data_IF_635327231303
#
_entry.id   IF_635327231303
#
_cell.length_a   1.000
_cell.length_b   1.000
_cell.length_c   1.000
_cell.angle_alpha   90.00
_cell.angle_beta   90.00
_cell.angle_gamma   90.00
#
_symmetry.space_group_name_H-M   'P 1'
#
loop_
_entity.id
_entity.type
_entity.pdbx_description
1 polymer ?
#
# COMPACT_ATOMS: atom_id res chain seq x y z
N UNK A 1 12.38 -36.23 4.40
CA UNK A 1 13.19 -35.50 5.22
C UNK A 1 13.06 -34.08 5.17
N UNK A 2 12.61 -33.53 6.52
CA UNK A 2 12.57 -32.35 6.51
C UNK A 2 13.95 -31.47 6.26
N UNK A 3 14.12 -30.47 5.62
CA UNK A 3 15.52 -29.76 5.76
C UNK A 3 15.34 -28.63 6.58
N UNK A 4 15.58 -29.14 8.10
CA UNK A 4 15.97 -27.80 8.65
C UNK A 4 16.53 -26.70 9.42
N UNK A 5 17.79 -26.97 7.61
CA UNK A 5 18.78 -25.96 8.07
C UNK A 5 18.09 -24.46 7.61
N UNK A 6 18.51 -23.42 9.09
CA UNK A 6 18.42 -22.20 8.77
C UNK A 6 18.27 -21.40 7.32
N UNK A 7 17.46 -20.43 7.20
CA UNK A 7 17.23 -19.98 5.88
C UNK A 7 18.17 -19.02 5.88
N UNK A 8 19.44 -19.08 4.98
CA UNK A 8 20.14 -17.94 5.03
C UNK A 8 20.20 -16.30 4.57
N UNK A 9 20.56 -15.70 5.61
CA UNK A 9 20.41 -14.12 5.29
C UNK A 9 20.49 -13.47 3.68
N UNK A 10 21.35 -14.12 3.14
CA UNK A 10 21.38 -14.27 1.92
C UNK A 10 20.21 -14.33 1.18
N UNK A 11 19.52 -15.12 1.12
CA UNK A 11 18.40 -15.67 0.69
C UNK A 11 17.24 -15.05 1.08
N UNK A 12 17.15 -14.35 2.17
CA UNK A 12 15.76 -13.53 3.12
C UNK A 12 16.08 -12.21 2.48
N UNK A 13 17.35 -12.02 2.35
CA UNK A 13 18.01 -10.37 1.26
C UNK A 13 17.40 -10.29 -0.05
N UNK A 14 17.62 -11.60 -1.07
CA UNK A 14 17.16 -11.66 -1.98
C UNK A 14 15.76 -11.72 -2.49
N UNK A 15 15.10 -12.50 -1.44
CA UNK A 15 13.50 -12.61 -1.47
C UNK A 15 12.93 -11.36 -1.09
N UNK A 16 14.03 -10.07 -0.53
CA UNK A 16 13.35 -8.97 -0.10
C UNK A 16 13.72 -7.84 -1.21
N UNK A 17 14.85 -8.19 -1.56
CA UNK A 17 15.23 -7.57 -3.40
C UNK A 17 14.63 -7.47 -4.14
N UNK A 18 13.46 -8.60 -4.37
CA UNK A 18 12.52 -8.57 -5.28
C UNK A 18 11.33 -7.59 -4.95
N UNK A 19 10.56 -7.81 -3.79
CA UNK A 19 9.64 -6.48 -2.96
C UNK A 19 10.61 -5.45 -3.36
N UNK A 20 11.60 -4.86 -3.50
CA UNK A 20 12.45 -3.66 -3.87
C UNK A 20 11.82 -3.39 -5.28
N UNK A 21 11.92 -3.81 -5.79
CA UNK A 21 11.28 -3.90 -7.22
C UNK A 21 10.05 -3.25 -7.67
N UNK A 22 9.67 -4.14 -7.21
CA UNK A 22 7.81 -4.18 -7.30
C UNK A 22 7.56 -3.23 -6.52
N UNK A 23 7.54 -2.25 -5.10
CA UNK A 23 7.26 -1.47 -4.77
C UNK A 23 7.74 -0.28 -5.57
N UNK A 24 8.70 0.41 -6.03
CA UNK A 24 9.20 1.04 -7.57
C UNK A 24 8.72 1.34 -8.61
N UNK A 25 8.19 0.06 -9.19
CA UNK A 25 7.10 0.20 -10.19
C UNK A 25 5.15 0.56 -9.30
N UNK A 26 5.08 -0.07 -8.36
CA UNK A 26 3.71 0.20 -7.87
C UNK A 26 3.66 1.68 -7.27
N UNK A 27 4.53 2.12 -6.65
CA UNK A 27 4.37 3.24 -6.14
C UNK A 27 4.66 4.61 -7.11
N UNK A 28 4.81 4.38 -8.73
CA UNK A 28 5.04 5.20 -9.45
C UNK A 28 3.39 5.22 -9.76
N UNK A 29 2.85 4.07 -10.54
CA UNK A 29 1.35 3.55 -10.74
C UNK A 29 0.71 4.37 -9.84
N UNK A 30 0.58 4.01 -8.87
CA UNK A 30 -0.42 4.32 -7.46
C UNK A 30 -0.58 5.69 -7.13
N UNK A 31 0.34 6.79 -7.21
CA UNK A 31 0.47 7.63 -7.04
C UNK A 31 0.30 8.89 -8.34
N UNK A 32 1.13 8.21 -9.34
CA UNK A 32 1.83 9.39 -10.94
C UNK A 32 0.36 9.07 -11.44
N UNK A 33 -0.18 7.86 -11.81
CA UNK A 33 -1.11 7.48 -13.03
C UNK A 33 -2.24 8.63 -13.19
N UNK A 34 -2.95 8.86 -12.13
CA UNK A 34 -4.13 9.52 -12.69
C UNK A 34 -3.53 10.73 -13.09
N UNK A 35 -2.92 11.73 -12.26
CA UNK A 35 -2.10 12.70 -12.43
C UNK A 35 -1.47 12.82 -13.86
N UNK A 36 -0.90 11.87 -14.32
CA UNK A 36 -0.65 11.56 -15.80
C UNK A 36 -1.63 11.48 -16.62
N UNK A 37 -2.70 10.78 -16.56
CA UNK A 37 -4.12 10.75 -17.26
C UNK A 37 -4.54 11.72 -17.02
N UNK A 38 -4.86 12.70 -16.82
CA UNK A 38 -5.53 14.08 -16.34
C UNK A 38 -4.68 14.44 -16.99
N UNK A 39 -3.07 14.89 -16.62
CA UNK A 39 -2.11 16.14 -16.86
C UNK A 39 -1.30 16.01 -18.61
N UNK A 40 -1.28 15.02 -18.63
CA UNK A 40 -0.31 14.57 -19.58
C UNK A 40 -1.18 14.23 -20.82
N UNK A 41 -1.52 13.17 -20.67
CA UNK A 41 -2.78 12.37 -21.84
C UNK A 41 -3.99 13.37 -21.65
N UNK A 42 -4.41 14.22 -21.40
CA UNK A 42 -5.71 15.08 -20.98
C UNK A 42 -6.96 14.47 -21.14
N UNK A 43 -7.36 13.17 -20.18
CA UNK A 43 -8.14 12.46 -19.65
C UNK A 43 -8.94 13.57 -18.93
N UNK A 44 -10.53 13.24 -19.23
CA UNK A 44 -11.32 13.84 -17.96
C UNK A 44 -10.72 13.37 -16.31
N UNK A 45 -10.71 13.92 -15.20
CA UNK A 45 -10.39 13.18 -13.90
C UNK A 45 -11.68 12.21 -13.49
N UNK A 46 -12.76 12.46 -13.92
CA UNK A 46 -13.48 11.83 -13.24
C UNK A 46 -13.89 10.09 -14.02
N UNK A 47 -13.79 10.36 -15.78
CA UNK A 47 -12.76 9.22 -16.55
C UNK A 47 -11.76 8.35 -16.03
N UNK A 48 -10.94 9.23 -16.09
CA UNK A 48 -9.18 8.63 -15.20
C UNK A 48 -9.73 8.08 -13.94
N UNK A 49 -10.27 8.06 -13.40
CA UNK A 49 -10.55 7.96 -12.04
C UNK A 49 -11.71 6.28 -12.40
N UNK A 50 -12.78 6.74 -12.66
CA UNK A 50 -13.54 5.41 -12.88
C UNK A 50 -12.52 4.02 -13.77
N UNK A 51 -11.81 4.41 -14.89
CA UNK A 51 -10.55 3.59 -15.63
C UNK A 51 -9.67 3.13 -14.08
N UNK A 52 -8.96 3.50 -13.38
CA UNK A 52 -8.67 3.51 -12.35
C UNK A 52 -9.70 2.26 -11.06
N UNK A 53 -10.42 2.58 -11.28
CA UNK A 53 -11.71 1.82 -10.41
C UNK A 53 -11.77 0.54 -10.65
N UNK A 54 -12.11 0.65 -12.12
CA UNK A 54 -12.60 -0.56 -13.05
C UNK A 54 -11.46 -1.64 -12.87
N UNK A 55 -10.30 -1.25 -13.23
CA UNK A 55 -9.08 -1.79 -13.52
C UNK A 55 -8.88 -2.68 -11.96
N UNK A 56 -9.17 -1.62 -10.45
CA UNK A 56 -9.15 -2.44 -9.28
C UNK A 56 -10.49 -3.19 -8.89
N UNK A 57 -11.34 -3.33 -9.17
CA UNK A 57 -12.55 -4.11 -9.41
C UNK A 57 -12.04 -5.71 -10.01
N UNK A 58 -10.98 -5.26 -11.17
CA UNK A 58 -11.06 -6.48 -11.96
C UNK A 58 -9.44 -7.48 -11.40
N UNK A 59 -8.83 -6.35 -10.14
CA UNK A 59 -7.47 -7.59 -9.70
C UNK A 59 -8.37 -8.05 -8.41
N UNK A 60 -9.64 -7.55 -8.13
CA UNK A 60 -10.31 -8.62 -6.95
C UNK A 60 -10.36 -9.79 -7.47
N UNK A 61 -11.07 -9.64 -8.74
CA UNK A 61 -11.09 -11.00 -9.62
C UNK A 61 -9.83 -11.91 -9.71
N UNK A 62 -9.06 -11.21 -10.21
CA UNK A 62 -7.73 -11.82 -11.15
C UNK A 62 -6.83 -11.99 -10.01
N UNK A 63 -7.15 -11.97 -8.72
CA UNK A 63 -5.64 -12.62 -7.74
C UNK A 63 -6.12 -13.58 -7.19
N UNK A 64 -7.54 -13.76 -6.86
CA UNK A 64 -7.88 -15.36 -6.69
C UNK A 64 -7.62 -16.34 -7.85
N UNK A 65 -8.00 -16.08 -9.27
CA UNK A 65 -7.38 -16.87 -10.24
C UNK A 65 -5.93 -16.83 -10.66
N UNK A 66 -5.64 -16.01 -10.31
CA UNK A 66 -3.21 -16.46 -10.57
C UNK A 66 -3.22 -16.74 -9.28
N UNK A 67 -3.76 -17.12 -8.06
CA UNK A 67 -3.64 -18.30 -7.00
C UNK A 67 -3.98 -19.58 -7.28
N UNK A 68 -5.07 -19.46 -8.24
CA UNK A 68 -5.37 -20.92 -8.78
C UNK A 68 -4.34 -21.46 -10.07
N UNK A 69 -4.15 -20.71 -10.94
CA UNK A 69 -3.44 -20.49 -11.87
C UNK A 69 -1.46 -21.08 -11.43
N UNK A 70 -1.27 -20.41 -10.42
CA UNK A 70 0.01 -20.96 -9.76
C UNK A 70 -0.06 -21.92 -8.86
N UNK A 71 -1.45 -22.16 -8.30
CA UNK A 71 -1.51 -23.51 -7.60
C UNK A 71 -1.14 -25.03 -8.41
N UNK A 72 -1.57 -24.74 -9.81
CA UNK A 72 -1.66 -25.90 -10.63
C UNK A 72 -0.63 -26.13 -11.55
N UNK A 73 0.68 -24.82 -11.17
CA UNK A 73 1.69 -24.98 -11.90
C UNK A 73 2.65 -26.29 -11.63
N UNK A 74 3.42 -26.90 -12.24
CA UNK A 74 4.61 -28.11 -12.24
C UNK A 74 5.43 -27.41 -13.33
N UNK A 75 6.65 -27.08 -12.97
CA UNK A 75 7.80 -27.21 -13.87
C UNK A 75 8.89 -27.09 -12.91
N UNK A 76 9.85 -27.55 -13.70
CA UNK A 76 11.60 -28.09 -13.10
C UNK A 76 11.89 -27.03 -12.90
N UNK A 77 11.85 -25.62 -12.38
CA UNK A 77 12.21 -24.55 -11.47
C UNK A 77 11.09 -24.42 -10.28
N UNK A 78 10.20 -24.80 -10.26
CA UNK A 78 9.14 -25.01 -9.28
C UNK A 78 7.73 -24.53 -9.68
N UNK A 79 7.33 -24.42 -8.68
CA UNK A 79 5.55 -24.01 -8.85
C UNK A 79 5.88 -22.29 -8.90
N UNK A 80 6.31 -21.60 -8.22
CA UNK A 80 6.18 -20.12 -8.14
C UNK A 80 7.25 -19.09 -8.66
N UNK A 81 8.74 -19.75 -8.91
CA UNK A 81 10.01 -19.16 -9.37
C UNK A 81 9.45 -18.78 -10.75
N UNK A 82 9.04 -19.81 -11.86
CA UNK A 82 9.01 -19.45 -12.98
C UNK A 82 8.00 -17.90 -13.06
N UNK A 83 7.15 -17.66 -12.52
CA UNK A 83 6.29 -16.02 -12.56
C UNK A 83 7.39 -15.46 -12.48
N UNK A 84 8.33 -15.38 -11.66
CA UNK A 84 9.22 -14.27 -11.46
C UNK A 84 9.88 -13.95 -12.63
N UNK A 85 10.22 -14.97 -13.05
CA UNK A 85 10.95 -14.40 -14.29
C UNK A 85 10.41 -13.81 -15.62
N UNK A 86 9.58 -14.46 -15.82
CA UNK A 86 8.33 -14.29 -17.07
C UNK A 86 7.77 -13.05 -17.53
N UNK A 87 6.96 -12.82 -16.18
CA UNK A 87 5.85 -12.30 -16.22
C UNK A 87 6.29 -10.76 -16.07
N UNK A 88 7.66 -10.31 -15.19
CA UNK A 88 7.97 -8.83 -15.32
C UNK A 88 8.28 -8.89 -16.15
N UNK A 89 8.61 -9.21 -17.39
CA UNK A 89 9.75 -9.16 -18.44
C UNK A 89 8.14 -9.18 -19.40
N UNK A 90 7.23 -9.53 -19.45
CA UNK A 90 5.75 -9.16 -20.25
C UNK A 90 5.33 -7.94 -19.56
N UNK A 91 5.12 -7.09 -18.74
CA UNK A 91 4.65 -6.42 -17.92
C UNK A 91 4.99 -4.77 -18.33
N UNK A 92 6.43 -4.83 -18.45
CA UNK A 92 7.21 -3.54 -18.85
C UNK A 92 6.93 -2.81 -20.55
N UNK A 93 6.16 -3.31 -21.14
CA UNK A 93 5.54 -2.91 -22.30
C UNK A 93 4.36 -2.06 -21.97
N UNK A 94 3.70 -2.60 -21.13
CA UNK A 94 2.66 -2.40 -20.84
C UNK A 94 2.76 -1.13 -19.72
N UNK A 95 3.18 -1.34 -18.31
CA UNK A 95 4.28 -0.09 -17.99
C UNK A 95 4.28 1.18 -18.60
N UNK A 96 4.74 1.10 -19.62
CA UNK A 96 5.41 2.14 -20.52
C UNK A 96 4.19 2.34 -21.42
N UNK A 97 3.16 1.99 -21.67
CA UNK A 97 2.50 2.36 -22.57
C UNK A 97 1.04 3.17 -21.84
N UNK A 98 0.87 2.85 -20.78
CA UNK A 98 0.15 3.13 -19.44
C UNK A 98 0.63 4.95 -19.35
N UNK A 99 2.36 5.11 -19.34
CA UNK A 99 2.47 6.21 -19.46
C UNK A 99 2.85 6.93 -21.30
N UNK A 100 2.23 6.14 -21.90
CA UNK A 100 2.22 6.79 -23.42
C UNK A 100 1.38 7.26 -23.52
N UNK A 101 0.97 8.64 -24.53
CA UNK A 101 0.17 9.77 -25.22
C UNK A 101 -0.01 9.80 -26.47
N UNK A 102 -0.15 7.75 -27.40
CA UNK A 102 -0.59 8.03 -28.61
C UNK A 102 -1.10 9.24 -28.95
N UNK A 103 -1.14 9.51 -30.46
CA UNK A 103 -2.28 11.01 -31.10
C UNK A 103 -3.70 9.75 -31.44
N UNK A 104 -4.39 9.61 -30.41
CA UNK A 104 -5.53 8.81 -30.41
C UNK A 104 -7.13 10.00 -30.33
N UNK A 105 -7.89 9.89 -30.93
CA UNK A 105 -9.56 10.59 -30.47
C UNK A 105 -9.56 10.57 -29.20
N UNK A 106 -10.99 11.24 -28.56
CA UNK A 106 -10.93 10.98 -26.85
C UNK A 106 -10.82 9.91 -26.62
N UNK A 107 -12.02 9.15 -27.44
CA UNK A 107 -12.67 7.43 -27.36
C UNK A 107 -10.96 7.10 -27.05
N UNK A 108 -10.59 6.86 -28.14
CA UNK A 108 -8.89 5.59 -28.20
C UNK A 108 -8.30 6.27 -27.05
N UNK A 109 -8.05 7.89 -26.65
CA UNK A 109 -7.43 7.46 -25.44
C UNK A 109 -7.92 6.99 -24.11
N UNK A 110 -9.13 6.69 -24.01
CA UNK A 110 -9.88 6.06 -22.84
C UNK A 110 -9.52 5.05 -23.23
N UNK A 111 -10.01 4.46 -24.18
CA UNK A 111 -9.61 2.82 -24.50
C UNK A 111 -8.15 2.13 -24.28
N UNK A 112 -7.11 3.04 -24.88
CA UNK A 112 -5.78 2.89 -24.49
C UNK A 112 -5.15 3.14 -22.87
N UNK A 113 -5.64 3.86 -22.38
CA UNK A 113 -5.30 4.03 -20.63
C UNK A 113 -5.94 2.58 -19.96
N UNK A 114 -7.43 2.62 -20.84
CA UNK A 114 -8.20 1.51 -20.00
C UNK A 114 -7.64 0.11 -19.94
N UNK A 115 -6.87 -0.28 -21.43
CA UNK A 115 -6.50 -1.32 -21.98
C UNK A 115 -5.11 -1.72 -21.14
N UNK A 116 -4.17 -0.78 -21.72
CA UNK A 116 -3.03 -0.69 -20.88
C UNK A 116 -3.08 -1.10 -19.47
N UNK A 117 -3.52 -0.23 -18.44
CA UNK A 117 -3.69 -0.31 -17.35
C UNK A 117 -3.87 -1.52 -16.61
N UNK A 118 -5.30 -2.04 -17.66
CA UNK A 118 -5.70 -3.21 -17.44
C UNK A 118 -4.78 -4.34 -17.41
N UNK A 119 -4.48 -4.60 -18.41
CA UNK A 119 -2.81 -5.95 -18.61
C UNK A 119 -2.23 -5.85 -17.95
N UNK A 120 -1.53 -3.81 -17.61
CA UNK A 120 0.01 -4.46 -16.78
C UNK A 120 -0.82 -4.52 -15.48
N UNK A 121 -2.00 -3.95 -14.73
CA UNK A 121 -2.21 -4.76 -13.55
C UNK A 121 -2.42 -6.56 -13.55
N UNK A 122 -3.14 -6.98 -14.75
CA UNK A 122 -2.87 -8.62 -14.63
C UNK A 122 -1.94 -9.29 -14.97
N UNK A 123 -0.67 -8.63 -15.54
CA UNK A 123 0.20 -9.07 -15.34
C UNK A 123 1.05 -9.15 -13.93
N UNK A 124 1.44 -7.98 -13.87
CA UNK A 124 1.42 -7.66 -12.22
C UNK A 124 1.54 -8.47 -11.22
N UNK A 125 -0.09 -8.49 -11.36
CA UNK A 125 -0.64 -9.59 -10.46
C UNK A 125 0.01 -10.71 -10.98
N UNK A 126 0.16 -11.35 -11.65
CA UNK A 126 0.72 -12.65 -11.99
C UNK A 126 2.29 -13.26 -11.28
N UNK A 127 2.91 -11.68 -10.79
CA UNK A 127 4.34 -11.91 -10.18
C UNK A 127 3.88 -11.46 -9.10
N UNK A 128 2.49 -10.95 -8.52
CA UNK A 128 2.45 -10.21 -6.85
C UNK A 128 2.41 -11.58 -5.98
N UNK A 129 1.09 -12.30 -6.97
CA UNK A 129 0.37 -13.45 -6.00
C UNK A 129 1.63 -14.51 -5.83
N UNK A 130 2.28 -15.31 -6.68
CA UNK A 130 3.68 -16.36 -6.85
C UNK A 130 4.47 -15.36 -5.70
N UNK A 131 5.06 -14.49 -5.92
CA UNK A 131 5.88 -13.91 -4.69
C UNK A 131 5.55 -14.02 -3.92
N UNK A 132 4.25 -12.94 -3.24
CA UNK A 132 4.21 -13.47 -1.82
C UNK A 132 3.69 -14.90 -1.47
N UNK A 133 3.11 -16.14 -2.21
CA UNK A 133 3.09 -17.03 -1.58
C UNK A 133 4.60 -18.29 -1.98
N UNK A 134 5.86 -17.40 -2.34
CA UNK A 134 6.69 -17.95 -1.97
C UNK A 134 7.34 -18.38 -1.10
N UNK A 135 7.13 -17.69 0.00
CA UNK A 135 7.34 -17.38 1.38
C UNK A 135 6.94 -19.13 2.35
N UNK A 136 5.73 -19.08 1.57
CA UNK A 136 5.27 -20.38 2.28
C UNK A 136 6.10 -22.01 1.24
N UNK A 137 6.23 -21.60 0.39
CA UNK A 137 7.71 -22.66 -0.19
C UNK A 137 8.84 -22.84 0.26
N UNK A 138 9.60 -21.62 0.72
CA UNK A 138 10.80 -21.42 1.19
C UNK A 138 10.76 -22.64 2.47
N UNK A 139 10.25 -22.25 3.30
CA UNK A 139 9.99 -23.09 5.03
C UNK A 139 8.68 -23.32 5.58
N UNK A 140 8.71 -24.47 5.98
CA UNK A 140 6.92 -24.73 6.71
C UNK A 140 6.98 -24.49 8.12
N UNK A 141 8.27 -24.02 8.43
CA UNK A 141 8.23 -23.45 9.94
C UNK A 141 7.50 -22.21 9.88
N UNK A 142 6.70 -22.09 11.08
CA UNK A 142 6.36 -20.37 11.41
C UNK A 142 7.26 -19.68 11.79
N UNK A 143 7.95 -19.98 12.13
CA UNK A 143 8.82 -18.56 13.07
C UNK A 143 9.99 -18.61 11.73
N UNK A 144 10.71 -19.37 11.07
CA UNK A 144 11.47 -18.95 10.36
C UNK A 144 10.65 -18.51 8.84
N UNK A 145 9.62 -18.83 8.76
CA UNK A 145 8.75 -18.22 7.79
C UNK A 145 8.03 -16.57 8.21
N UNK A 146 8.03 -16.13 9.55
CA UNK A 146 8.26 -14.82 9.94
C UNK A 146 9.37 -14.46 9.20
N UNK A 147 10.51 -14.77 10.23
CA UNK A 147 11.54 -14.53 9.86
C UNK A 147 11.96 -13.90 8.30
N UNK A 148 11.52 -15.21 7.56
CA UNK A 148 11.79 -14.40 5.63
C UNK A 148 10.68 -13.35 5.47
N UNK A 149 9.70 -13.45 5.90
CA UNK A 149 8.50 -12.47 5.68
C UNK A 149 8.97 -10.76 5.91
N UNK A 150 9.52 -10.69 7.28
CA UNK A 150 9.91 -9.24 7.97
C UNK A 150 10.77 -8.52 6.51
N UNK A 151 12.19 -9.47 6.17
CA UNK A 151 12.70 -8.74 5.25
C UNK A 151 12.38 -8.32 3.91
N UNK A 152 11.13 -8.92 3.26
CA UNK A 152 10.94 -7.93 2.20
C UNK A 152 10.02 -7.43 2.70
N UNK A 153 9.40 -7.03 3.81
CA UNK A 153 8.51 -6.10 4.04
C UNK A 153 9.46 -3.99 4.34
N UNK A 154 10.37 -5.02 5.32
CA UNK A 154 11.90 -3.61 5.85
C UNK A 154 12.05 -3.19 4.29
N UNK A 155 12.42 -3.76 3.49
CA UNK A 155 13.15 -3.41 2.24
C UNK A 155 11.78 -2.80 1.44
N UNK A 156 10.87 -3.20 0.99
CA UNK A 156 9.58 -2.29 0.60
C UNK A 156 9.25 -0.97 1.29
N UNK A 157 9.39 -1.04 2.32
CA UNK A 157 9.44 0.55 3.31
C UNK A 157 10.65 1.58 2.63
N UNK A 158 11.80 1.04 2.13
CA UNK A 158 12.99 1.62 1.58
C UNK A 158 13.07 2.01 0.56
N UNK A 159 12.05 0.82 -0.13
CA UNK A 159 11.75 1.04 -2.20
C UNK A 159 10.67 2.35 -2.32
N UNK A 160 9.57 2.53 -1.45
CA UNK A 160 9.04 3.35 -0.91
C UNK A 160 9.12 5.05 -0.75
N UNK A 161 10.29 4.53 0.01
CA UNK A 161 11.08 5.91 0.39
C UNK A 161 11.97 6.65 -0.82
N UNK A 162 12.76 5.48 -1.58
CA UNK A 162 13.46 6.05 -2.57
C UNK A 162 12.38 6.54 -4.02
N UNK A 163 11.56 5.91 -3.87
CA UNK A 163 10.18 5.68 -5.32
C UNK A 163 9.96 7.23 -4.88
N UNK A 164 9.94 7.90 -3.74
CA UNK A 164 8.82 9.14 -2.96
C UNK A 164 9.76 10.33 -3.37
N UNK A 165 11.32 9.81 -3.26
CA UNK A 165 11.99 10.75 -3.13
C UNK A 165 12.83 11.41 -4.94
N UNK A 166 12.83 10.11 -5.52
CA UNK A 166 13.65 9.86 -6.63
C UNK A 166 12.76 10.10 -7.91
N UNK A 167 11.40 9.83 -8.10
CA UNK A 167 10.33 9.55 -8.63
C UNK A 167 10.40 10.69 -9.82
N UNK A 168 10.00 12.08 -8.66
CA UNK A 168 9.89 13.14 -9.28
C UNK A 168 10.84 14.03 -10.35
N UNK A 169 12.29 13.82 -9.20
CA UNK A 169 13.60 14.22 -10.30
C UNK A 169 14.00 13.43 -11.30
N UNK A 170 13.66 12.36 -11.30
CA UNK A 170 13.85 11.38 -12.68
C UNK A 170 12.69 11.28 -13.56
N UNK A 171 11.86 11.92 -13.26
CA UNK A 171 10.50 12.32 -14.45
C UNK A 171 11.61 13.50 -14.88
N UNK A 172 11.76 14.75 -14.29
CA UNK A 172 11.83 15.84 -14.43
C UNK A 172 13.47 15.96 -15.32
N UNK A 173 14.66 15.17 -15.18
CA UNK A 173 15.80 14.46 -15.80
C UNK A 173 15.30 13.86 -17.01
N UNK A 174 14.88 13.32 -17.25
CA UNK A 174 14.01 12.34 -18.15
C UNK A 174 13.13 13.38 -19.27
N UNK A 175 12.33 14.41 -18.54
CA UNK A 175 11.50 14.62 -19.22
C UNK A 175 12.42 16.19 -20.00
N UNK A 176 11.69 16.50 -21.57
CA UNK A 176 11.85 17.86 -22.32
C UNK A 176 10.68 18.45 -22.27
N UNK A 177 11.01 19.74 -22.15
CA UNK A 177 9.47 21.06 -22.64
C UNK A 177 8.93 20.40 -23.62
N UNK A 178 9.37 19.69 -24.93
CA UNK A 178 8.81 19.08 -26.03
C UNK A 178 7.81 17.75 -25.59
N UNK A 179 8.15 17.39 -24.53
CA UNK A 179 7.92 16.13 -24.53
C UNK A 179 7.56 15.48 -23.18
N UNK A 180 6.74 16.21 -22.09
CA UNK A 180 6.42 15.81 -21.08
C UNK A 180 6.57 14.67 -20.63
N UNK A 181 5.43 13.55 -21.62
CA UNK A 181 4.86 12.14 -21.43
C UNK A 181 6.22 11.20 -21.17
N UNK A 182 7.31 11.84 -22.05
CA UNK A 182 9.05 11.05 -22.08
C UNK A 182 9.55 10.57 -20.79
N UNK A 183 9.28 11.49 -19.79
CA UNK A 183 9.93 12.00 -18.71
C UNK A 183 8.94 10.50 -17.73
N UNK A 184 7.73 10.10 -17.75
CA UNK A 184 6.97 9.13 -16.92
C UNK A 184 7.64 8.09 -17.60
N UNK A 185 7.43 7.65 -19.71
CA UNK A 185 8.20 6.71 -19.60
C UNK A 185 9.64 6.08 -19.35
N UNK A 186 10.40 6.90 -19.57
CA UNK A 186 11.76 6.33 -19.09
C UNK A 186 11.46 6.09 -17.46
N UNK A 187 11.03 6.90 -16.66
CA UNK A 187 10.75 6.19 -15.15
C UNK A 187 10.13 4.98 -14.83
N UNK A 188 9.21 4.87 -15.55
CA UNK A 188 8.54 3.64 -15.54
C UNK A 188 9.55 2.57 -16.33
N UNK A 189 10.10 2.85 -17.55
CA UNK A 189 10.79 1.51 -17.95
C UNK A 189 12.03 1.29 -17.27
N UNK A 190 12.52 2.74 -16.81
CA UNK A 190 13.68 2.54 -15.43
C UNK A 190 13.24 1.83 -14.35
N UNK A 191 12.46 2.02 -13.80
CA UNK A 191 11.57 1.60 -12.89
C UNK A 191 11.18 -0.46 -12.94
N UNK A 192 10.82 -0.51 -14.11
CA UNK A 192 10.56 -2.27 -14.47
C UNK A 192 11.24 -2.63 -15.09
N UNK A 193 12.73 -2.33 -15.27
CA UNK A 193 13.77 -2.98 -15.89
C UNK A 193 14.43 -3.55 -14.96
N UNK A 194 14.43 -2.34 -13.18
CA UNK A 194 14.78 -2.74 -12.22
C UNK A 194 13.93 -3.67 -11.84
N UNK A 195 12.63 -4.39 -11.70
CA UNK A 195 11.62 -4.57 -11.16
C UNK A 195 11.84 -6.19 -11.70
N UNK A 196 12.35 -6.26 -13.12
CA UNK A 196 13.01 -7.21 -13.78
C UNK A 196 14.30 -8.31 -12.87
N UNK A 197 14.78 -7.22 -12.88
CA UNK A 197 16.27 -7.95 -12.41
C UNK A 197 16.24 -7.73 -11.00
N UNK A 198 15.49 -7.52 -10.18
CA UNK A 198 15.39 -7.13 -8.74
C UNK A 198 14.54 -9.13 -8.43
N UNK A 199 13.48 -8.94 -9.60
CA UNK A 199 12.39 -10.67 -9.63
C UNK A 199 13.54 -11.59 -9.80
N UNK A 200 14.69 -11.42 -11.66
CA UNK A 200 15.46 -12.47 -11.19
C UNK A 200 16.49 -12.13 -10.11
N UNK A 201 16.95 -11.48 -9.34
CA UNK A 201 18.05 -12.12 -8.37
C UNK A 201 17.19 -12.76 -7.51
N UNK A 202 15.67 -12.39 -7.07
CA UNK A 202 14.91 -13.24 -6.63
C UNK A 202 14.64 -15.16 -6.68
N UNK A 203 14.70 -14.77 -8.11
CA UNK A 203 14.56 -16.50 -8.76
C UNK A 203 15.96 -16.80 -8.56
N UNK A 204 16.90 -16.37 -8.77
CA UNK A 204 18.14 -17.19 -8.66
C UNK A 204 18.19 -17.55 -7.63
N UNK A 205 17.91 -16.90 -6.36
CA UNK A 205 18.67 -17.22 -4.69
C UNK A 205 18.00 -17.72 -3.66
N UNK A 206 16.63 -17.42 -4.71
CA UNK A 206 15.53 -17.95 -3.32
C UNK A 206 15.07 -19.49 -3.84
N UNK A 207 15.18 -21.06 -3.26
CA UNK A 207 14.52 -21.86 -3.69
C UNK A 207 13.37 -22.22 -3.17
N UNK A 208 12.38 -22.97 -4.06
CA UNK A 208 11.51 -24.03 -3.13
C UNK A 208 12.06 -24.84 -2.39
N UNK A 209 11.63 -25.30 -1.17
CA UNK A 209 12.02 -26.39 -0.68
C UNK A 209 10.89 -27.01 -0.22
N UNK A 210 9.76 -26.61 -0.06
CA UNK A 210 8.36 -27.35 0.17
C UNK A 210 7.70 -27.56 -0.58
N UNK A 211 6.71 -28.05 -0.72
CA UNK A 211 5.54 -28.24 -1.63
C UNK A 211 4.39 -28.19 -0.61
N UNK A 212 3.72 -26.29 -0.74
CA UNK A 212 2.91 -26.25 0.14
C UNK A 212 1.73 -27.06 0.73
N UNK A 213 1.61 -27.45 1.67
CA UNK A 213 0.43 -28.44 1.84
C UNK A 213 -1.15 -27.37 2.01
N UNK A 214 -1.84 -28.48 1.36
CA UNK A 214 -3.27 -28.07 0.80
C UNK A 214 -4.16 -27.53 1.65
N UNK A 215 -3.21 -26.35 2.49
CA UNK A 215 -4.53 -25.41 3.07
C UNK A 215 -5.12 -25.08 1.84
N UNK A 216 -6.41 -25.21 2.43
CA UNK A 216 -7.88 -24.89 1.98
C UNK A 216 -7.70 -23.12 2.05
N UNK A 217 -7.32 -22.91 0.81
CA UNK A 217 -7.54 -21.23 1.10
C UNK A 217 -8.91 -20.69 0.67
N UNK A 218 -9.08 -19.54 1.94
CA UNK A 218 -9.97 -18.48 2.13
C UNK A 218 -10.50 -18.22 0.95
N UNK A 219 -11.78 -18.73 1.46
CA UNK A 219 -13.19 -18.23 0.28
C UNK A 219 -13.16 -16.65 0.67
N UNK A 220 -14.15 -15.66 -0.78
CA UNK A 220 -14.55 -14.45 -0.54
C UNK A 220 -15.47 -14.83 0.79
N UNK A 221 -16.35 -15.60 0.51
CA UNK A 221 -17.14 -16.05 1.82
C UNK A 221 -16.79 -16.19 2.49
N UNK A 222 -15.59 -17.10 3.30
CA UNK A 222 -15.04 -17.03 4.38
C UNK A 222 -14.07 -15.54 4.83
N UNK A 223 -13.71 -14.83 4.33
CA UNK A 223 -14.02 -13.52 4.14
C UNK A 223 -14.64 -12.63 4.97
N UNK A 224 -15.72 -12.94 4.11
CA UNK A 224 -16.53 -12.06 5.00
C UNK A 224 -17.38 -12.05 6.10
N UNK A 225 -17.11 -13.88 6.18
CA UNK A 225 -17.85 -14.37 7.57
C UNK A 225 -16.77 -13.89 8.88
N UNK A 226 -15.54 -14.15 8.65
CA UNK A 226 -14.53 -13.38 9.48
C UNK A 226 -14.77 -12.30 9.79
N UNK A 227 -15.17 -11.25 9.24
CA UNK A 227 -15.41 -10.06 9.43
C UNK A 227 -16.50 -9.68 10.61
N UNK A 228 -17.39 -10.58 9.92
CA UNK A 228 -18.98 -10.53 10.74
C UNK A 228 -19.01 -11.10 11.91
N UNK A 229 -18.08 -12.13 12.31
CA UNK A 229 -18.01 -12.94 13.58
C UNK A 229 -16.44 -12.40 14.15
N UNK A 230 -16.00 -11.55 13.66
CA UNK A 230 -14.72 -11.31 14.66
C UNK A 230 -14.78 -9.53 14.87
N UNK A 231 -15.76 -9.10 16.15
CA UNK A 231 -15.98 -7.77 15.71
C UNK A 231 -15.08 -7.09 16.19
N UNK A 232 -13.66 -7.78 17.13
CA UNK A 232 -12.60 -6.44 17.43
C UNK A 232 -11.58 -6.62 15.95
N UNK A 233 -11.96 -7.47 15.27
CA UNK A 233 -11.02 -7.80 14.17
C UNK A 233 -11.87 -6.62 13.16
N UNK A 234 -12.75 -6.47 12.65
CA UNK A 234 -13.82 -5.48 11.94
C UNK A 234 -13.57 -4.37 12.33
N UNK A 235 -13.45 -3.81 13.39
CA UNK A 235 -12.98 -2.22 14.32
C UNK A 235 -11.76 -2.09 13.28
N UNK A 236 -10.87 -2.81 13.79
CA UNK A 236 -9.07 -2.48 13.53
C UNK A 236 -9.27 -2.13 12.10
N UNK A 237 -9.82 -3.42 11.33
CA UNK A 237 -9.49 -3.05 9.75
C UNK A 237 -10.77 -1.72 9.05
N UNK A 238 -11.45 -1.47 9.69
CA UNK A 238 -12.96 -0.60 9.36
C UNK A 238 -11.48 0.62 9.58
N UNK A 239 -11.16 0.68 10.60
CA UNK A 239 -10.40 2.14 10.96
C UNK A 239 -9.14 2.11 9.92
N UNK A 240 -8.41 0.60 9.63
CA UNK A 240 -6.94 1.06 8.64
C UNK A 240 -7.92 1.42 7.26
N UNK A 241 -8.66 0.85 7.21
CA UNK A 241 -9.25 1.57 5.60
C UNK A 241 -9.48 3.34 5.50
N UNK A 242 -10.14 3.51 6.61
CA UNK A 242 -9.92 5.48 6.65
C UNK A 242 -8.58 5.56 6.44
N UNK A 243 -7.55 5.36 7.32
CA UNK A 243 -6.25 5.60 7.71
C UNK A 243 -5.54 5.42 5.90
N UNK A 244 -5.76 4.38 5.43
CA UNK A 244 -5.32 4.39 4.01
C UNK A 244 -5.92 4.96 3.26
N UNK A 245 -6.89 5.38 3.24
CA UNK A 245 -7.61 6.54 2.37
C UNK A 245 -7.06 8.15 2.78
N UNK A 246 -6.80 8.23 3.74
CA UNK A 246 -5.95 9.51 3.64
C UNK A 246 -4.79 9.27 4.05
N UNK A 247 -4.03 8.49 3.93
CA UNK A 247 -2.43 8.38 3.34
C UNK A 247 -2.28 8.48 1.65
N UNK A 248 -2.97 7.85 1.34
CA UNK A 248 -3.04 7.89 -0.28
C UNK A 248 -3.53 9.14 -0.64
N UNK A 249 -4.35 9.39 -0.25
CA UNK A 249 -5.05 10.57 -1.15
C UNK A 249 -3.96 12.49 -0.61
N UNK A 250 -3.50 12.29 0.62
CA UNK A 250 -2.36 13.20 0.78
C UNK A 250 -1.53 13.07 -0.16
N UNK A 251 -0.49 11.85 -0.37
CA UNK A 251 0.50 11.71 -1.52
C UNK A 251 0.14 12.14 -3.19
N UNK A 252 -1.24 11.53 -3.16
CA UNK A 252 -1.64 11.87 -4.79
C UNK A 252 -1.94 13.35 -4.71
N UNK A 253 -2.81 14.32 -4.01
CA UNK A 253 -3.08 15.52 -3.78
C UNK A 253 -1.94 16.22 -3.85
N UNK A 254 -1.09 15.76 -3.22
CA UNK A 254 0.14 16.53 -3.32
C UNK A 254 0.96 16.96 -4.28
N UNK A 255 0.69 16.40 -5.47
CA UNK A 255 1.37 15.96 -7.18
C UNK A 255 1.03 17.14 -7.30
N UNK A 256 -0.39 17.43 -7.38
CA UNK A 256 -1.04 18.63 -8.15
C UNK A 256 -1.02 20.15 -7.35
N UNK A 257 -1.36 19.86 -5.61
CA UNK A 257 -0.56 20.84 -4.80
C UNK A 257 0.57 21.64 -5.08
N UNK A 258 1.73 20.91 -5.54
CA UNK A 258 3.06 21.39 -5.69
C UNK A 258 2.99 22.23 -7.07
N UNK A 259 2.28 21.08 -7.67
CA UNK A 259 2.41 21.89 -9.46
C UNK A 259 1.25 23.21 -9.44
N UNK A 260 0.34 23.72 -8.24
CA UNK A 260 -0.83 24.36 -9.22
C UNK A 260 -0.72 25.51 -7.36
N UNK A 261 -0.76 24.86 -6.40
CA UNK A 261 -0.71 25.80 -5.39
C UNK A 261 0.61 26.76 -5.55
N UNK A 262 1.88 25.63 -5.03
CA UNK A 262 3.06 26.38 -4.96
C UNK A 262 3.90 26.66 -6.95
N UNK A 263 3.50 26.43 -7.51
CA UNK A 263 3.90 26.55 -8.97
C UNK A 263 5.13 26.00 -9.07
N UNK A 264 5.55 25.00 -8.82
CA UNK A 264 6.90 23.64 -8.60
C UNK A 264 6.57 22.39 -8.53
N UNK A 265 6.18 21.57 -9.54
CA UNK A 265 6.63 19.88 -9.17
C UNK A 265 7.38 19.58 -8.15
N UNK A 266 8.49 20.21 -8.21
CA UNK A 266 9.78 19.44 -7.23
C UNK A 266 8.92 19.51 -5.95
N UNK A 267 8.28 20.65 -5.35
CA UNK A 267 7.92 20.76 -3.92
C UNK A 267 7.27 19.80 -3.46
N UNK A 268 6.62 18.89 -4.57
CA UNK A 268 6.28 17.69 -3.76
C UNK A 268 7.47 16.54 -3.46
N UNK A 269 8.67 16.45 -3.76
CA UNK A 269 9.75 15.47 -3.15
C UNK A 269 10.54 16.65 -1.94
N UNK A 270 10.01 17.65 -1.86
CA UNK A 270 10.38 18.30 -0.78
C UNK A 270 9.26 17.94 0.29
N UNK A 271 8.13 18.53 0.27
CA UNK A 271 6.76 18.07 1.39
C UNK A 271 7.14 16.18 1.60
N UNK A 272 6.95 15.79 0.14
CA UNK A 272 7.12 14.33 0.71
C UNK A 272 8.73 13.71 1.18
N UNK A 273 9.68 14.10 1.03
CA UNK A 273 11.02 14.16 1.47
C UNK A 273 10.78 14.07 3.24
N UNK A 274 10.12 15.68 3.18
CA UNK A 274 10.15 16.00 4.84
C UNK A 274 9.35 15.11 5.56
N UNK A 275 8.66 14.67 5.01
CA UNK A 275 7.39 13.26 5.66
C UNK A 275 8.38 12.18 6.31
N UNK A 276 8.98 11.70 5.63
CA UNK A 276 9.85 10.52 6.34
C UNK A 276 10.64 10.15 7.45
N UNK A 277 11.59 11.21 8.08
CA UNK A 277 12.07 11.39 9.27
C UNK A 277 11.16 11.62 10.09
N UNK A 278 9.77 12.48 9.76
CA UNK A 278 8.46 12.88 10.88
C UNK A 278 7.58 11.36 11.23
N UNK A 279 7.33 10.72 9.71
CA UNK A 279 6.90 9.14 9.59
C UNK A 279 7.76 8.39 10.58
N UNK A 280 8.80 8.65 10.61
CA UNK A 280 9.91 7.07 11.36
C UNK A 280 9.94 7.65 13.01
N UNK A 281 9.97 8.63 13.47
CA UNK A 281 9.57 9.19 14.23
C UNK A 281 8.27 8.91 15.14
N UNK A 282 7.27 8.74 14.34
CA UNK A 282 6.09 8.65 14.87
C UNK A 282 5.98 7.13 15.10
N UNK A 283 6.49 5.99 14.20
CA UNK A 283 6.67 4.56 14.30
C UNK A 283 7.62 4.69 15.56
N UNK A 284 8.75 5.33 15.54
CA UNK A 284 9.62 4.91 16.99
C UNK A 284 9.46 5.10 18.37
N UNK A 285 8.02 6.16 18.26
CA UNK A 285 7.61 6.52 19.56
C UNK A 285 6.86 5.48 19.73
N UNK A 286 5.51 4.81 19.22
CA UNK A 286 4.47 4.02 18.97
C UNK A 286 4.74 2.71 20.61
N UNK A 287 5.97 2.38 20.61
CA UNK A 287 6.17 1.10 21.62
C UNK A 287 5.91 2.24 22.99
N UNK A 288 6.46 3.53 23.12
CA UNK A 288 6.80 4.07 24.28
C UNK A 288 5.04 4.15 24.62
N UNK A 289 4.69 4.78 23.74
CA UNK A 289 2.60 5.14 24.17
C UNK A 289 1.75 4.13 24.01
N UNK A 290 2.48 2.52 23.70
CA UNK A 290 1.52 2.18 23.83
C UNK A 290 1.76 1.26 25.24
N UNK A 291 3.46 1.59 25.48
CA UNK A 291 3.51 1.10 27.23
C UNK A 291 3.05 1.50 27.99
N UNK A 292 2.91 2.89 27.62
CA UNK A 292 1.91 4.50 28.77
C UNK A 292 0.42 4.69 28.87
N UNK A 293 0.03 4.20 27.49
CA UNK A 293 -1.66 4.51 27.29
C UNK A 293 -2.24 3.38 27.59
N UNK A 294 -1.69 2.69 26.72
CA UNK A 294 -2.07 1.32 25.81
C UNK A 294 -2.49 1.63 24.69
N UNK A 295 -2.88 0.25 23.59
CA UNK A 295 -2.75 0.73 22.44
C UNK A 295 -4.06 1.43 21.86
N UNK A 296 -5.03 1.38 22.40
CA UNK A 296 -6.30 2.17 22.20
C UNK A 296 -5.99 3.61 22.25
N UNK A 297 -5.75 4.05 23.18
CA UNK A 297 -5.59 5.09 23.43
C UNK A 297 -3.71 5.84 22.74
N UNK A 298 -3.31 5.00 22.46
CA UNK A 298 -2.09 5.90 21.68
C UNK A 298 -2.50 5.54 20.17
N UNK A 299 -3.44 4.80 19.67
CA UNK A 299 -3.98 4.72 18.55
C UNK A 299 -4.94 6.05 17.71
N UNK A 300 -5.50 6.27 19.06
CA UNK A 300 -6.47 7.51 19.25
C UNK A 300 -5.59 8.72 18.90
N UNK A 301 -4.32 8.56 19.63
CA UNK A 301 -3.76 9.96 19.77
C UNK A 301 -2.73 10.43 18.37
N UNK A 302 -2.31 9.36 18.09
CA UNK A 302 -1.54 9.22 16.49
C UNK A 302 -2.71 9.69 15.45
N UNK A 303 -4.28 9.71 15.34
CA UNK A 303 -4.92 10.04 14.94
C UNK A 303 -5.33 11.33 14.76
N UNK A 304 -5.28 12.19 15.88
CA UNK A 304 -5.69 13.43 16.67
C UNK A 304 -4.17 14.18 15.97
N UNK A 305 -3.03 13.30 16.23
CA UNK A 305 -2.00 14.04 16.01
C UNK A 305 -1.72 14.14 13.98
N UNK A 306 -2.59 13.48 13.43
CA UNK A 306 -2.76 13.45 12.11
C UNK A 306 -3.58 14.27 11.80
N UNK A 307 -4.42 13.99 12.70
CA UNK A 307 -6.18 15.27 11.91
C UNK A 307 -5.40 16.56 12.36
N UNK A 308 -5.02 16.93 13.33
CA UNK A 308 -4.95 18.11 13.73
C UNK A 308 -3.56 18.44 13.36
N UNK A 309 -2.51 17.95 12.79
CA UNK A 309 -1.28 18.26 11.75
C UNK A 309 -2.12 18.87 9.92
N UNK A 310 -3.01 18.13 9.77
CA UNK A 310 -3.65 18.27 7.98
C UNK A 310 -4.68 19.49 8.74
N UNK A 311 -5.10 19.85 9.49
CA UNK A 311 -6.05 21.25 9.69
C UNK A 311 -4.96 22.00 9.70
N UNK A 312 -4.38 22.32 10.12
CA UNK A 312 -3.15 23.47 10.69
C UNK A 312 -2.63 23.35 8.99
N UNK A 313 -2.34 23.02 8.58
CA UNK A 313 -2.12 22.99 7.17
C UNK A 313 -3.06 23.58 6.39
N UNK A 314 -4.23 23.13 6.71
CA UNK A 314 -5.43 24.18 5.88
C UNK A 314 -5.69 25.72 6.42
N UNK A 315 -5.62 25.89 7.44
CA UNK A 315 -5.28 26.95 8.06
C UNK A 315 -4.51 27.96 7.58
N UNK A 316 -3.25 27.51 7.74
CA UNK A 316 -2.02 28.14 7.16
C UNK A 316 -1.76 28.81 6.11
N UNK A 317 -2.89 28.01 5.22
CA UNK A 317 -2.81 28.74 3.75
C UNK A 317 -1.39 28.44 2.86
N UNK A 318 -1.33 28.78 1.43
CA UNK A 318 -0.06 28.74 1.18
C UNK A 318 0.75 29.88 0.70
N UNK A 319 0.11 31.20 1.91
CA UNK A 319 1.39 32.22 1.52
C UNK A 319 2.79 31.60 2.17
N UNK A 320 2.95 31.65 3.57
CA UNK A 320 3.50 30.87 4.24
C UNK A 320 3.70 29.05 4.70
N UNK A 321 5.00 29.27 2.95
CA UNK A 321 5.91 28.31 3.57
C UNK A 321 6.69 27.53 4.14
N UNK A 322 7.18 28.31 5.33
CA UNK A 322 7.85 27.71 6.27
C UNK A 322 6.53 26.94 7.68
N UNK A 323 5.74 27.48 8.06
CA UNK A 323 5.09 26.96 8.72
C UNK A 323 3.69 26.02 8.18
N UNK A 324 3.66 26.18 6.86
CA UNK A 324 2.78 24.66 5.91
C UNK A 324 3.59 23.57 6.06
N UNK A 325 4.94 23.95 5.91
CA UNK A 325 5.86 22.58 5.72
C UNK A 325 5.98 21.99 7.10
N UNK A 326 5.99 23.06 8.31
CA UNK A 326 6.01 22.28 9.74
C UNK A 326 4.98 21.33 9.57
N UNK A 327 3.56 21.93 9.63
CA UNK A 327 1.95 21.24 9.79
C UNK A 327 2.10 19.90 8.99
N UNK A 328 2.47 20.20 7.87
CA UNK A 328 3.00 18.91 7.19
C UNK A 328 3.65 17.98 7.52
N UNK A 329 4.99 18.54 8.50
CA UNK A 329 5.44 17.60 9.19
C UNK A 329 4.86 17.17 10.57
N UNK A 330 4.20 17.94 11.07
CA UNK A 330 3.53 17.61 12.27
C UNK A 330 2.26 16.60 11.61
N UNK A 331 1.93 16.44 10.75
CA UNK A 331 0.52 15.58 10.20
C UNK A 331 1.41 13.81 9.93
N UNK A 332 2.24 14.19 9.68
CA UNK A 332 3.16 13.14 9.10
C UNK A 332 3.57 12.15 10.58
N UNK A 333 3.92 12.67 11.43
CA UNK A 333 4.04 11.79 13.21
C UNK A 333 2.99 11.04 13.17
N UNK A 334 1.88 11.38 12.41
CA UNK A 334 -0.05 10.73 12.70
C UNK A 334 -0.05 9.85 11.60
N UNK A 335 0.44 9.60 11.05
CA UNK A 335 0.26 9.35 9.18
C UNK A 335 0.35 7.63 9.52
N UNK A 336 1.58 7.06 9.90
CA UNK A 336 1.85 5.41 9.72
C UNK A 336 1.83 5.08 10.79
N UNK A 337 2.33 5.77 12.09
CA UNK A 337 1.80 4.84 13.28
C UNK A 337 0.71 4.38 13.80
N UNK A 338 -0.76 4.60 13.20
CA UNK A 338 -1.54 4.40 13.53
C UNK A 338 -1.63 2.62 12.76
N UNK A 339 -1.13 2.54 11.61
CA UNK A 339 -1.10 1.23 10.94
C UNK A 339 -0.17 0.02 11.68
N UNK A 340 1.00 0.61 12.24
CA UNK A 340 1.60 -0.17 13.06
C UNK A 340 1.02 -0.70 14.28
N UNK A 341 0.22 0.01 15.06
CA UNK A 341 -0.67 -0.27 16.33
C UNK A 341 -1.80 -0.94 16.03
N UNK A 342 -2.36 -1.11 14.38
CA UNK A 342 -3.45 -1.75 14.40
C UNK A 342 -2.72 -3.26 13.79
N UNK A 343 -1.87 -3.12 12.97
CA UNK A 343 -0.98 -4.60 12.99
C UNK A 343 -1.21 -5.06 14.34
N UNK A 344 -0.85 -4.57 15.24
CA UNK A 344 -0.34 -5.49 17.06
C UNK A 344 -1.87 -5.56 17.04
N UNK A 345 -2.92 -4.68 16.86
CA UNK A 345 -4.01 -5.17 17.24
C UNK A 345 -4.74 -6.15 16.42
N UNK A 346 -4.24 -6.30 15.48
CA UNK A 346 -4.88 -7.42 14.49
C UNK A 346 -4.32 -8.46 14.96
N UNK A 347 -3.26 -8.75 15.67
CA UNK A 347 -2.55 -9.84 16.21
C UNK A 347 -3.40 -10.15 17.27
N UNK A 348 -3.88 -9.28 18.51
CA UNK A 348 -4.63 -9.87 19.25
C UNK A 348 -5.97 -10.03 18.98
N UNK A 349 -6.43 -10.05 17.73
CA UNK A 349 -7.95 -10.55 17.48
C UNK A 349 -7.92 -11.81 16.63
N UNK A 350 -6.58 -12.03 16.76
CA UNK A 350 -6.12 -13.64 16.08
C UNK A 350 -6.45 -14.66 17.34
N UNK A 351 -6.03 -14.14 18.46
CA UNK A 351 -6.27 -14.94 19.72
C UNK A 351 -7.35 -14.54 19.95
N UNK A 352 -8.53 -13.49 20.18
CA UNK A 352 -9.60 -13.58 20.30
C UNK A 352 -10.36 -14.43 19.50
N UNK A 353 -10.25 -14.23 18.50
CA UNK A 353 -10.93 -15.55 17.12
C UNK A 353 -10.53 -16.76 17.57
N UNK A 354 -9.53 -17.10 18.17
CA UNK A 354 -9.34 -18.55 18.21
C UNK A 354 -10.11 -19.03 19.50
N UNK A 355 -9.94 -18.09 20.70
CA UNK A 355 -10.35 -18.53 21.87
C UNK A 355 -12.36 -18.76 21.60
N UNK A 356 -12.70 -18.08 20.79
CA UNK A 356 -14.05 -18.22 20.26
C UNK A 356 -14.52 -19.47 19.55
N UNK A 357 -13.71 -19.51 18.47
CA UNK A 357 -14.60 -20.22 17.47
C UNK A 357 -13.40 -21.63 17.84
N UNK A 358 -12.58 -21.87 18.33
CA UNK A 358 -11.06 -22.86 18.14
C UNK A 358 -10.65 -23.11 17.31
N UNK A 359 -10.87 -22.46 16.33
CA UNK A 359 -10.10 -22.65 14.77
C UNK A 359 -8.82 -20.79 14.92
N UNK A 360 -7.71 -21.37 14.36
CA UNK A 360 -6.63 -20.23 14.30
C UNK A 360 -7.10 -20.02 12.50
N UNK A 361 -7.81 -18.47 12.52
CA UNK A 361 -8.20 -18.10 11.17
C UNK A 361 -6.99 -17.14 10.75
N UNK A 362 -5.65 -16.87 11.24
CA UNK A 362 -4.90 -16.00 10.63
C UNK A 362 -4.59 -16.02 9.55
N UNK A 363 -4.65 -17.32 8.40
CA UNK A 363 -4.55 -16.97 7.15
C UNK A 363 -5.50 -15.74 6.36
N UNK A 364 -6.76 -16.17 6.46
CA UNK A 364 -7.83 -15.50 6.45
C UNK A 364 -7.94 -13.67 7.05
N UNK A 365 -7.66 -13.59 8.15
CA UNK A 365 -7.29 -12.69 8.75
C UNK A 365 -6.34 -11.51 7.84
N UNK A 366 -5.00 -12.04 7.69
CA UNK A 366 -4.13 -11.65 6.29
C UNK A 366 -4.50 -11.24 5.42
N UNK A 367 -5.42 -12.03 4.36
CA UNK A 367 -6.09 -11.78 3.28
C UNK A 367 -6.78 -10.72 3.45
N UNK A 368 -7.05 -10.71 4.20
CA UNK A 368 -8.56 -9.48 4.39
C UNK A 368 -8.10 -8.26 4.03
N UNK A 369 -6.73 -8.12 4.96
CA UNK A 369 -6.01 -7.13 4.79
C UNK A 369 -5.70 -6.68 3.45
N UNK A 370 -5.52 -7.20 3.11
CA UNK A 370 -4.91 -7.24 1.42
C UNK A 370 -5.67 -7.02 0.78
N UNK A 371 -6.66 -7.74 0.61
CA UNK A 371 -7.77 -7.00 0.19
C UNK A 371 -8.24 -5.01 0.13
N UNK A 372 -8.12 -5.34 1.61
CA UNK A 372 -9.15 -3.98 2.04
C UNK A 372 -7.49 -3.08 1.61
N UNK A 373 -6.16 -3.21 1.21
CA UNK A 373 -5.36 -2.17 1.09
C UNK A 373 -5.92 -1.80 -0.55
N UNK A 374 -6.22 -3.12 -1.50
CA UNK A 374 -6.43 -2.25 -2.63
C UNK A 374 -7.90 -2.05 -2.93
N UNK A 375 -9.05 -2.49 -2.00
CA UNK A 375 -9.80 -1.86 -1.88
C UNK A 375 -9.78 -0.26 -1.53
N UNK A 376 -8.97 -0.14 -0.41
CA UNK A 376 -8.66 1.59 -0.46
C UNK A 376 -7.82 2.67 -1.26
N UNK A 377 -6.99 1.84 -1.94
CA UNK A 377 -6.52 2.80 -3.13
C UNK A 377 -7.48 2.67 -4.68
N UNK A 378 -8.45 1.89 -4.73
CA UNK A 378 -9.15 2.13 -5.87
C UNK A 378 -10.61 3.16 -5.28
N UNK A 379 -10.66 3.20 -4.27
CA UNK A 379 -12.04 4.09 -3.48
C UNK A 379 -11.12 5.72 -3.36
N UNK A 380 -9.83 5.54 -2.74
CA UNK A 380 -9.07 7.00 -3.26
C UNK A 380 -9.05 7.49 -4.14
N UNK A 381 -8.50 6.91 -5.58
CA UNK A 381 -8.42 7.00 -6.66
C UNK A 381 -9.88 7.52 -7.26
N UNK A 382 -10.36 6.77 -6.95
CA UNK A 382 -12.09 7.76 -7.77
C UNK A 382 -12.61 8.91 -6.90
N UNK A 383 -12.41 8.94 -5.61
CA UNK A 383 -12.55 9.77 -4.77
C UNK A 383 -12.02 11.22 -5.26
N UNK A 384 -10.37 11.12 -5.43
CA UNK A 384 -9.66 12.19 -5.95
C UNK A 384 -10.36 12.94 -7.11
N UNK A 385 -10.71 11.94 -8.18
CA UNK A 385 -10.76 11.93 -9.53
C UNK A 385 -12.22 13.21 -9.57
N UNK A 386 -13.47 12.76 -8.65
CA UNK A 386 -14.63 12.81 -8.64
C UNK A 386 -14.27 14.43 -8.05
N UNK A 387 -13.53 15.28 -6.90
CA UNK A 387 -13.43 15.83 -6.45
C UNK A 387 -12.81 16.68 -7.14
N UNK A 388 -11.69 16.45 -8.13
CA UNK A 388 -11.10 17.70 -8.92
C UNK A 388 -12.08 17.83 -10.14
N UNK A 389 -12.69 16.80 -10.74
CA UNK A 389 -14.09 17.36 -11.80
C UNK A 389 -14.85 17.84 -11.32
N UNK A 390 -15.66 17.90 -9.57
CA UNK A 390 -16.55 18.85 -9.42
C UNK A 390 -16.29 20.15 -8.93
N UNK A 391 -14.78 20.35 -8.79
CA UNK A 391 -14.29 21.71 -8.63
C UNK A 391 -13.98 22.50 -10.28
N UNK A 392 -14.30 21.52 -11.06
CA UNK A 392 -14.10 22.23 -12.86
C UNK A 392 -12.39 22.36 -13.03
N UNK A 393 -11.53 21.57 -12.40
CA UNK A 393 -10.41 21.30 -12.47
C UNK A 393 -9.82 21.40 -14.22
N UNK A 394 -8.96 21.77 -14.78
CA UNK A 394 -8.75 21.97 -16.02
C UNK A 394 -7.07 21.90 -16.36
N UNK A 395 -6.64 20.51 -16.62
CA UNK A 395 -5.07 20.16 -16.45
C UNK A 395 -4.44 21.38 -17.82
N UNK A 396 -3.45 21.72 -17.15
CA UNK A 396 -2.26 22.88 -17.70
C UNK A 396 -2.84 23.97 -18.20
N UNK A 397 -4.08 24.40 -17.36
CA UNK A 397 -4.76 25.98 -17.43
C UNK A 397 -3.84 26.63 -16.39
N UNK A 398 -3.45 28.01 -16.42
CA UNK A 398 -4.63 29.02 -15.24
C UNK A 398 -5.29 28.42 -14.40
N UNK A 399 -5.40 27.97 -13.26
CA UNK A 399 -6.16 27.47 -12.46
C UNK A 399 -7.06 28.66 -11.47
N UNK A 400 -8.65 28.43 -11.47
CA UNK A 400 -9.32 29.65 -10.66
C UNK A 400 -9.12 29.44 -9.23
N UNK A 401 -9.09 30.65 -8.64
CA UNK A 401 -8.94 30.95 -7.19
C UNK A 401 -9.42 29.67 -6.44
N UNK A 402 -10.43 29.51 -6.54
CA UNK A 402 -11.72 28.20 -6.40
C UNK A 402 -10.93 26.80 -6.51
N UNK A 403 -10.81 26.41 -7.84
CA UNK A 403 -10.24 25.16 -8.12
C UNK A 403 -8.76 25.21 -7.16
N UNK A 404 -7.56 26.33 -6.87
CA UNK A 404 -6.51 26.47 -5.70
C UNK A 404 -7.16 26.01 -4.27
N UNK A 405 -8.06 27.10 -4.28
CA UNK A 405 -8.76 26.57 -2.66
C UNK A 405 -9.75 25.26 -2.52
N UNK A 406 -9.98 24.65 -3.64
CA UNK A 406 -10.49 23.56 -3.36
C UNK A 406 -9.23 22.21 -3.51
N UNK A 407 -8.07 22.38 -4.07
CA UNK A 407 -7.37 20.99 -4.13
C UNK A 407 -6.39 21.22 -2.48
N UNK A 408 -6.46 22.78 -2.13
CA UNK A 408 -5.76 23.07 -1.09
C UNK A 408 -6.50 22.50 0.42
N UNK A 409 -8.06 22.31 0.38
CA UNK A 409 -9.16 21.69 0.86
C UNK A 409 -9.07 20.27 0.87
N UNK A 410 -9.02 20.13 -0.50
CA UNK A 410 -8.87 17.94 -0.21
C UNK A 410 -7.45 17.52 0.02
N UNK A 411 -6.24 18.56 -0.09
CA UNK A 411 -5.25 17.75 0.49
C UNK A 411 -5.31 17.88 2.16
N UNK A 412 -6.26 18.80 2.64
CA UNK A 412 -5.68 18.86 4.36
C UNK A 412 -7.19 18.01 5.14
N UNK A 413 -8.19 18.17 4.09
CA UNK A 413 -9.41 17.51 4.54
C UNK A 413 -9.28 16.09 4.65
N UNK A 414 -9.30 15.60 3.39
CA UNK A 414 -9.58 14.21 3.31
C UNK A 414 -8.41 13.44 4.30
N UNK A 415 -7.32 13.83 4.64
CA UNK A 415 -6.31 13.38 6.12
C UNK A 415 -7.70 13.25 7.19
N UNK A 416 -7.74 14.67 7.38
CA UNK A 416 -8.32 14.70 8.26
C UNK A 416 -9.57 13.84 8.88
N UNK A 417 -10.78 14.06 8.19
CA UNK A 417 -11.81 13.41 8.42
C UNK A 417 -11.23 11.75 8.20
N UNK A 418 -10.88 11.19 7.35
CA UNK A 418 -10.06 9.78 7.59
C UNK A 418 -9.75 9.42 8.86
N UNK A 419 -9.16 10.85 9.07
CA UNK A 419 -8.29 10.02 10.74
C UNK A 419 -9.78 10.23 11.93
N UNK A 420 -10.58 11.23 11.82
CA UNK A 420 -12.06 11.28 12.58
C UNK A 420 -12.50 9.80 12.18
N UNK A 421 -12.90 9.24 11.19
CA UNK A 421 -13.61 8.10 10.77
C UNK A 421 -12.90 6.85 11.26
N UNK A 422 -11.27 6.55 11.37
CA UNK A 422 -10.30 6.13 11.43
C UNK A 422 -10.64 5.70 13.41
N UNK A 423 -10.96 6.88 13.77
CA UNK A 423 -10.55 6.93 15.83
C UNK A 423 -12.07 6.08 15.94
N UNK A 424 -13.14 6.44 15.35
CA UNK A 424 -14.96 6.16 15.25
C UNK A 424 -14.44 4.25 15.82
N UNK A 425 -14.04 3.49 15.26
CA UNK A 425 -14.01 1.78 15.37
C UNK A 425 -13.12 2.11 16.51
N UNK A 426 -12.16 2.42 16.53
CA UNK A 426 -10.81 2.25 17.43
C UNK A 426 -11.41 2.66 19.13
N UNK A 427 -12.49 3.78 18.90
CA UNK A 427 -13.28 4.07 20.69
C UNK A 427 -13.94 3.25 20.61
N UNK A 428 -15.04 2.25 20.20
CA UNK A 428 -15.53 0.89 20.35
C UNK A 428 -14.74 -0.27 20.63
N UNK A 429 -13.48 -0.17 20.22
CA UNK A 429 -12.14 -1.41 20.33
C UNK A 429 -12.57 -2.23 21.43
N UNK A 430 -12.93 -3.52 21.53
CA UNK A 430 -12.83 -3.89 23.39
C UNK A 430 -11.59 -4.74 23.95
N UNK A 431 -11.32 -4.83 22.95
CA UNK A 431 -9.70 -5.54 23.69
C UNK A 431 -8.79 -4.55 24.19
N UNK A 432 -8.72 -4.13 25.92
CA UNK A 432 -7.91 -3.17 26.48
C UNK A 432 -6.55 -4.55 26.93
N UNK A 433 -5.75 -3.80 26.91
CA UNK A 433 -4.42 -4.45 27.73
C UNK A 433 -4.68 -6.21 28.77
N UNK A 434 -5.25 -5.56 29.47
CA UNK A 434 -6.31 -6.70 30.49
C UNK A 434 -6.76 -7.62 30.28
N UNK A 435 -7.89 -7.41 29.26
CA UNK A 435 -8.89 -8.10 28.38
C UNK A 435 -8.01 -9.16 27.89
N UNK A 436 -7.15 -8.68 26.78
CA UNK A 436 -5.94 -9.42 26.21
C UNK A 436 -4.96 -10.30 26.91
N UNK A 437 -4.73 -9.99 28.11
CA UNK A 437 -3.88 -10.78 29.23
C UNK A 437 -5.00 -12.38 29.15
N UNK A 438 -5.93 -11.62 29.90
CA UNK A 438 -6.71 -12.56 30.42
C UNK A 438 -7.24 -13.83 29.08
N UNK A 439 -7.57 -13.09 28.09
CA UNK A 439 -7.65 -14.66 26.60
C UNK A 439 -6.48 -15.03 26.41
N UNK A 440 -5.32 -14.49 27.01
CA UNK A 440 -4.00 -15.67 26.56
C UNK A 440 -4.07 -16.77 27.84
N UNK A 441 -3.52 -16.09 28.86
CA UNK A 441 -4.19 -16.91 30.27
C UNK A 441 -4.83 -18.21 29.79
N UNK A 442 -6.36 -17.64 29.31
CA UNK A 442 -7.78 -18.94 28.74
C UNK A 442 -6.93 -19.61 27.79
N UNK A 443 -6.56 -19.25 27.24
CA UNK A 443 -5.82 -20.00 26.00
C UNK A 443 -4.76 -21.03 26.25
N UNK A 444 -3.62 -20.67 27.24
CA UNK A 444 -2.83 -21.37 27.72
C UNK A 444 -3.79 -22.35 28.52
N UNK A 445 -4.85 -22.43 29.50
CA UNK A 445 -5.82 -23.00 30.39
C UNK A 445 -6.00 -23.91 29.22
N UNK A 446 -5.75 -23.88 28.58
CA UNK A 446 -6.74 -25.09 26.77
C UNK A 446 -5.83 -25.65 26.26
N UNK A 447 -3.97 -25.64 26.74
CA UNK A 447 -3.28 -26.16 26.04
C UNK A 447 -2.96 -25.71 25.06
N UNK A 448 -3.27 -24.52 24.30
CA UNK A 448 -2.99 -24.11 22.59
C UNK A 448 -1.71 -23.45 22.61
N UNK A 449 -1.57 -22.92 23.45
CA UNK A 449 -0.27 -22.30 23.13
C UNK A 449 0.76 -22.52 24.06
N UNK A 450 2.13 -22.46 23.60
CA UNK A 450 3.28 -23.14 24.58
C UNK A 450 3.32 -21.64 25.59
N UNK A 451 4.36 -22.18 26.61
CA UNK A 451 4.67 -21.25 27.69
C UNK A 451 5.83 -20.89 27.45
N UNK A 452 5.53 -19.42 27.28
CA UNK A 452 6.90 -18.24 27.35
C UNK A 452 7.77 -18.64 28.74
N UNK A 453 9.02 -19.64 28.06
CA UNK A 453 9.92 -19.46 28.81
C UNK A 453 10.28 -17.88 29.56
N UNK A 454 10.25 -17.68 30.70
CA UNK A 454 10.34 -16.70 31.86
C UNK A 454 12.10 -17.01 31.73
N UNK A 455 12.90 -15.82 31.24
CA UNK A 455 13.97 -15.39 31.47
C UNK A 455 13.85 -13.89 32.46
#
# INVERSE_FOLDING_TARGET
MNNTNPIKTTEKLAYGFGCFGQNMIYSLMANFLLFFYTDIFGILPSVAGTILLLAKLWDAINDPMMGMFADKTRTRWGKFRPYLIFTPILFVPFAVASFSTPSLSMTGKIAWAAVTYICFGMIYTASDVPFWALSSAITEDTNERNSVVVYPRFIATIAIAIATLCTQPLIKLFSSPKSPARGYQLTALCYSILTVACFALTFFFVRERVQPSNKEKASFKDIIKTFTSNKPLMLVIVSGFFTGIGQTAKLSMLIYYAKYNLGNEMMFTLFAGANIPFILIGIATVPYFCRRFGKKAACIGYYAIYALGSLGFYFVGWNNFGLLLAFNCISSLGMASPQVIQTAMIADTIEYGELQTGKRTEGTIFSSQTFLAKLTAAVTSVMIAASLSALGYIPNAPQSQQVLSGIHSLTAFIPFFSSILGIIPIAFYPLNEKRHAQIVVELHKRGVVAVPLSD
#
